data_IF_439320496224
#
_entry.id   IF_439320496224
#
_cell.length_a   1.000
_cell.length_b   1.000
_cell.length_c   1.000
_cell.angle_alpha   90.00
_cell.angle_beta   90.00
_cell.angle_gamma   90.00
#
_symmetry.space_group_name_H-M   'P 1'
#
loop_
_entity.id
_entity.type
_entity.pdbx_description
1 polymer ?
#
# COMPACT_ATOMS: atom_id res chain seq x y z
N UNK A 1 -3.97 -4.45 4.26
CA UNK A 1 -2.40 -3.89 4.71
C UNK A 1 -1.72 -4.30 3.80
N UNK A 2 -0.95 -3.34 3.30
CA UNK A 2 0.39 -3.92 2.12
C UNK A 2 1.29 -3.64 2.74
N UNK A 3 2.47 -3.93 2.52
CA UNK A 3 4.02 -4.18 2.67
C UNK A 3 5.17 -4.21 1.93
N UNK A 4 6.11 -3.97 1.90
CA UNK A 4 7.51 -3.32 1.44
C UNK A 4 8.88 -3.69 2.31
N UNK A 5 9.62 -4.37 1.41
CA UNK A 5 10.85 -3.82 2.60
C UNK A 5 11.47 -5.72 2.68
N UNK A 6 11.81 -5.96 4.41
CA UNK A 6 12.15 -7.09 4.50
C UNK A 6 10.97 -8.25 4.82
N UNK A 7 11.31 -9.10 4.24
CA UNK A 7 10.02 -10.31 4.16
C UNK A 7 9.59 -11.00 5.36
N UNK A 8 10.86 -10.97 6.21
CA UNK A 8 10.67 -11.72 7.56
C UNK A 8 10.49 -10.89 8.49
N UNK A 9 10.67 -9.49 8.72
CA UNK A 9 9.63 -8.56 9.55
C UNK A 9 8.55 -8.50 9.16
N UNK A 10 8.12 -8.69 7.73
CA UNK A 10 6.48 -8.74 7.36
C UNK A 10 5.86 -9.25 7.63
N UNK A 11 6.60 -10.94 7.59
CA UNK A 11 5.96 -12.27 8.13
C UNK A 11 5.82 -12.11 9.54
N UNK A 12 6.46 -11.61 10.68
CA UNK A 12 6.58 -11.15 12.10
C UNK A 12 5.55 -10.40 11.99
N UNK A 13 5.22 -9.50 11.25
CA UNK A 13 4.51 -8.51 12.31
C UNK A 13 3.19 -9.15 11.47
N UNK A 14 2.59 -9.41 10.46
CA UNK A 14 1.32 -10.46 10.74
C UNK A 14 0.95 -11.81 11.37
N UNK A 15 2.02 -12.16 11.59
CA UNK A 15 1.84 -13.23 12.79
C UNK A 15 1.21 -12.61 14.18
N UNK A 16 2.18 -11.40 14.50
CA UNK A 16 1.91 -11.31 15.67
C UNK A 16 0.67 -10.32 15.76
N UNK A 17 -0.06 -9.77 14.61
CA UNK A 17 -1.30 -9.35 14.48
C UNK A 17 -2.33 -10.76 14.80
N UNK A 18 -2.18 -11.46 13.89
CA UNK A 18 -2.99 -12.62 13.75
C UNK A 18 -3.27 -13.35 14.78
N UNK A 19 -2.02 -13.47 15.57
CA UNK A 19 -2.02 -14.19 17.13
C UNK A 19 -2.97 -13.16 18.07
N UNK A 20 -3.00 -11.77 17.87
CA UNK A 20 -3.49 -10.82 18.76
C UNK A 20 -4.98 -11.08 18.29
N UNK A 21 -5.17 -11.25 17.42
CA UNK A 21 -7.14 -11.47 17.05
C UNK A 21 -7.34 -12.54 17.31
N UNK A 22 -6.69 -13.84 17.60
CA UNK A 22 -7.38 -14.75 18.10
C UNK A 22 -7.38 -14.51 19.52
N UNK A 23 -6.98 -13.52 20.60
CA UNK A 23 -7.25 -13.10 21.98
C UNK A 23 -8.34 -12.21 21.71
N UNK A 24 -9.63 -12.40 22.31
CA UNK A 24 -10.76 -11.00 21.94
C UNK A 24 -10.52 -10.26 23.24
N UNK A 25 -9.75 -10.23 24.11
CA UNK A 25 -9.51 -9.94 25.18
C UNK A 25 -8.17 -8.81 25.21
N UNK A 26 -7.77 -8.85 24.22
CA UNK A 26 -6.07 -8.49 24.42
C UNK A 26 -6.48 -6.81 23.36
N UNK A 27 -6.03 -5.56 24.49
CA UNK A 27 -5.98 -4.05 24.35
C UNK A 27 -5.26 -4.04 22.67
N UNK A 28 -4.58 -4.89 22.09
CA UNK A 28 -3.92 -5.07 20.45
C UNK A 28 -4.49 -5.86 19.70
N UNK A 29 -5.57 -6.15 19.91
CA UNK A 29 -6.43 -6.80 19.22
C UNK A 29 -7.07 -5.31 18.01
N UNK A 30 -7.16 -5.97 16.47
CA UNK A 30 -7.28 -5.08 15.77
C UNK A 30 -9.03 -4.58 15.78
N UNK A 31 -9.60 -5.49 16.54
CA UNK A 31 -11.26 -5.44 16.46
C UNK A 31 -11.48 -4.29 18.04
N UNK A 32 -10.61 -4.50 18.53
CA UNK A 32 -10.64 -3.49 19.46
C UNK A 32 -10.28 -2.20 19.43
N UNK A 33 -9.55 -1.70 18.41
CA UNK A 33 -9.35 -0.62 18.06
C UNK A 33 -9.56 0.49 18.26
N UNK A 34 -10.04 1.51 18.54
CA UNK A 34 -11.15 2.68 17.88
C UNK A 34 -11.04 3.00 16.70
N UNK A 35 -9.75 3.37 16.50
CA UNK A 35 -9.29 4.31 15.01
C UNK A 35 -8.49 3.80 13.93
N UNK A 36 -8.11 4.01 12.96
CA UNK A 36 -7.31 3.77 12.14
C UNK A 36 -6.04 4.33 12.37
N UNK A 37 -5.96 5.17 13.21
CA UNK A 37 -4.58 5.98 14.07
C UNK A 37 -4.04 5.04 14.82
N UNK A 38 -4.95 4.58 15.56
CA UNK A 38 -4.30 3.36 16.68
C UNK A 38 -4.04 1.94 15.76
N UNK A 39 -4.56 1.53 15.20
CA UNK A 39 -3.64 0.83 13.91
C UNK A 39 -2.90 0.95 13.73
N UNK A 40 -2.45 2.02 12.82
CA UNK A 40 -1.11 2.44 12.38
C UNK A 40 -0.14 2.77 13.71
N UNK A 41 -0.18 3.28 15.09
CA UNK A 41 0.72 3.04 15.73
C UNK A 41 0.67 1.44 16.31
N UNK A 42 -0.67 0.75 16.53
CA UNK A 42 -0.03 -0.50 16.82
C UNK A 42 1.17 -1.40 15.80
N UNK A 43 0.97 -1.49 14.70
CA UNK A 43 1.52 -1.34 13.20
C UNK A 43 2.88 -1.09 13.45
N UNK A 44 3.08 0.44 13.82
CA UNK A 44 4.45 0.77 13.59
C UNK A 44 5.15 0.01 15.12
N UNK A 45 4.53 0.08 16.18
CA UNK A 45 5.37 -0.60 17.35
C UNK A 45 5.82 -2.03 17.12
N UNK A 46 5.08 -3.09 16.42
CA UNK A 46 5.28 -4.23 15.83
C UNK A 46 6.36 -4.22 14.58
N UNK A 47 6.68 -3.25 14.20
CA UNK A 47 7.20 -3.42 13.17
C UNK A 47 8.68 -2.57 14.15
N UNK A 48 8.90 -2.29 14.38
CA UNK A 48 10.25 -1.92 15.49
C UNK A 48 10.01 -2.84 16.08
N UNK A 49 9.68 -3.08 16.81
CA UNK A 49 9.78 -4.35 17.08
C UNK A 49 10.65 -6.20 16.94
N UNK A 50 10.20 -5.98 15.32
CA UNK A 50 10.47 -7.27 15.02
C UNK A 50 11.49 -6.92 13.93
N UNK A 51 12.12 -5.78 13.72
CA UNK A 51 13.26 -5.23 12.76
C UNK A 51 14.26 -4.72 13.82
N UNK A 52 14.05 -4.86 15.12
CA UNK A 52 15.36 -4.81 16.43
C UNK A 52 16.27 -6.14 16.60
N UNK A 53 17.32 -6.65 16.33
CA UNK A 53 18.16 -7.79 16.39
C UNK A 53 18.04 -7.77 18.02
N UNK A 54 18.01 -9.11 18.83
CA UNK A 54 17.89 -9.48 20.15
C UNK A 54 18.57 -8.24 21.12
N UNK A 55 17.43 -7.64 21.48
CA UNK A 55 17.74 -6.55 23.11
C UNK A 55 18.70 -5.25 21.98
N UNK A 56 18.25 -4.74 21.13
CA UNK A 56 19.17 -3.32 20.33
C UNK A 56 18.14 -2.62 19.79
N UNK A 57 17.63 -1.28 20.49
CA UNK A 57 16.68 -0.56 19.96
C UNK A 57 17.47 0.00 18.65
N UNK A 58 18.10 -0.66 18.33
CA UNK A 58 18.09 0.06 16.71
C UNK A 58 18.03 -0.63 15.35
N UNK A 59 16.72 0.06 14.53
CA UNK A 59 16.17 -0.90 13.29
C UNK A 59 17.07 -0.37 12.51
N UNK A 60 17.64 -1.51 12.05
CA UNK A 60 18.90 -1.67 11.12
C UNK A 60 18.01 -1.60 9.58
N UNK A 61 18.33 -0.79 8.71
CA UNK A 61 17.72 -0.36 7.67
C UNK A 61 17.38 -1.80 6.73
N UNK A 62 18.49 -2.84 6.86
CA UNK A 62 18.25 -4.24 5.93
C UNK A 62 16.65 -4.75 6.66
N UNK A 63 16.41 -4.59 7.82
CA UNK A 63 15.55 -5.56 8.43
C UNK A 63 13.96 -4.43 8.44
N UNK A 64 13.95 -3.71 7.83
CA UNK A 64 13.55 -2.41 7.82
C UNK A 64 12.49 -2.91 6.91
N UNK A 65 10.92 -2.91 7.40
CA UNK A 65 9.70 -2.72 6.87
C UNK A 65 8.66 -1.87 6.37
N UNK A 66 8.21 -1.35 4.98
CA UNK A 66 7.19 0.05 5.55
C UNK A 66 5.59 -0.90 5.25
N UNK A 67 4.79 -0.12 6.03
CA UNK A 67 3.32 -0.30 5.32
C UNK A 67 2.87 0.83 5.10
N UNK A 68 1.41 0.22 4.09
CA UNK A 68 0.23 0.75 4.19
C UNK A 68 -0.70 0.74 4.50
N UNK A 69 -1.80 1.09 5.56
CA UNK A 69 -2.70 0.66 6.40
C UNK A 69 -4.02 1.71 5.80
N UNK A 70 -4.99 1.05 5.33
CA UNK A 70 -5.87 1.93 5.02
C UNK A 70 -7.43 0.93 5.40
N UNK A 71 -8.17 1.74 5.18
CA UNK A 71 -9.73 1.23 6.13
C UNK A 71 -10.56 2.15 6.98
N UNK A 72 -11.52 1.60 7.12
CA UNK A 72 -12.60 2.19 7.80
C UNK A 72 -13.17 1.10 8.64
N UNK A 73 -12.98 2.13 10.03
CA UNK A 73 -13.75 1.82 11.29
C UNK A 73 -15.23 2.40 11.06
N UNK A 74 -16.48 1.32 11.49
CA UNK A 74 -17.56 1.41 11.91
C UNK A 74 -17.91 3.33 12.46
N UNK A 75 -18.49 3.71 12.09
CA UNK A 75 -19.07 5.39 11.84
C UNK A 75 -17.90 6.44 12.37
N UNK A 76 -16.47 6.10 11.25
CA UNK A 76 -15.76 6.89 11.71
C UNK A 76 -15.51 7.22 9.65
N UNK A 77 -14.50 8.00 9.22
CA UNK A 77 -14.25 8.51 7.93
C UNK A 77 -13.13 7.55 7.28
N UNK A 78 -13.12 6.98 6.22
CA UNK A 78 -11.82 6.08 5.86
C UNK A 78 -10.20 6.98 5.59
N UNK A 79 -9.37 6.26 6.20
CA UNK A 79 -8.03 6.88 6.30
C UNK A 79 -7.25 5.49 5.04
N UNK A 80 -6.11 6.51 5.29
CA UNK A 80 -5.21 5.89 4.30
C UNK A 80 -3.89 6.32 5.19
N UNK A 81 -3.04 5.47 5.86
CA UNK A 81 -1.71 5.67 6.51
C UNK A 81 -0.50 4.88 6.19
N UNK A 82 0.75 5.22 5.89
CA UNK A 82 1.67 4.76 5.81
C UNK A 82 3.01 4.96 7.02
N UNK A 83 3.06 3.75 7.43
CA UNK A 83 3.99 3.17 8.67
C UNK A 83 5.66 2.87 7.98
N UNK A 84 6.32 3.52 8.96
CA UNK A 84 7.65 3.40 8.44
C UNK A 84 8.83 2.59 9.27
N UNK A 85 9.92 2.34 8.84
CA UNK A 85 10.39 1.19 9.80
C UNK A 85 10.82 1.50 10.89
N UNK A 86 11.01 3.15 11.26
CA UNK A 86 10.69 3.15 12.56
C UNK A 86 9.50 3.60 13.31
N UNK A 87 8.82 2.81 12.92
CA UNK A 87 7.41 2.73 13.79
C UNK A 87 6.58 3.98 13.75
N UNK A 88 6.75 5.52 13.45
CA UNK A 88 6.07 6.52 13.00
C UNK A 88 5.40 5.95 12.00
N UNK A 89 4.35 7.04 12.15
CA UNK A 89 3.81 7.23 10.66
C UNK A 89 3.19 7.85 10.06
N UNK A 90 2.59 8.70 9.21
CA UNK A 90 2.04 9.87 8.46
C UNK A 90 0.38 9.51 7.69
N UNK A 91 -0.63 10.27 8.06
CA UNK A 91 -2.22 10.10 7.12
C UNK A 91 -1.57 10.67 5.74
N UNK A 92 -2.45 10.43 4.75
CA UNK A 92 -2.69 10.57 3.47
C UNK A 92 -3.60 12.14 3.53
N UNK A 93 -3.28 12.70 2.43
CA UNK A 93 -3.97 13.91 2.14
C UNK A 93 -4.77 14.75 1.38
N UNK A 94 -5.69 15.63 1.47
CA UNK A 94 -6.04 16.28 0.04
C UNK A 94 -5.16 16.34 -0.91
N UNK A 95 -4.29 17.06 0.00
CA UNK A 95 -3.22 17.17 -1.36
C UNK A 95 -1.75 15.96 -1.77
N UNK A 96 -2.20 14.72 -0.74
CA UNK A 96 -1.27 13.69 -1.46
C UNK A 96 -2.61 12.93 -0.86
N UNK A 97 -3.67 12.46 -1.53
CA UNK A 97 -4.02 11.46 -1.69
C UNK A 97 -4.14 10.08 -1.59
N UNK A 98 -2.55 9.45 -2.05
CA UNK A 98 -2.37 8.15 -2.35
C UNK A 98 -1.03 7.96 -1.61
N UNK A 99 -0.32 7.09 -1.34
CA UNK A 99 0.98 6.52 -0.45
C UNK A 99 1.06 5.54 -1.22
N UNK A 100 2.71 5.80 -1.59
CA UNK A 100 3.19 4.33 -1.94
C UNK A 100 4.66 3.90 -0.99
N UNK A 101 4.64 2.40 -1.60
CA UNK A 101 6.08 2.06 -1.00
C UNK A 101 6.22 0.83 -2.48
N UNK A 102 8.03 0.36 -1.64
CA UNK A 102 8.50 -0.18 -2.68
C UNK A 102 9.44 0.38 -3.21
N UNK A 103 9.90 0.04 -4.75
CA UNK A 103 10.33 1.17 -5.76
C UNK A 103 9.26 2.11 -5.83
N UNK A 104 9.53 3.51 -5.85
CA UNK A 104 8.97 4.46 -6.24
C UNK A 104 9.46 5.68 -7.24
N UNK A 105 10.27 5.21 -7.49
CA UNK A 105 11.46 6.61 -8.54
C UNK A 105 10.28 6.57 -9.91
N UNK A 106 10.10 5.53 -10.49
CA UNK A 106 9.41 5.45 -11.81
C UNK A 106 8.05 5.76 -12.08
N UNK A 107 7.24 5.21 -10.64
CA UNK A 107 5.40 5.35 -10.50
C UNK A 107 5.14 6.25 -10.08
N UNK A 108 5.83 6.72 -9.13
CA UNK A 108 5.10 8.38 -8.72
C UNK A 108 4.91 9.39 -9.17
N UNK A 109 6.24 9.62 -10.26
CA UNK A 109 5.79 11.29 -11.05
C UNK A 109 4.93 11.00 -12.11
N UNK A 110 4.07 9.58 -12.21
CA UNK A 110 2.66 9.56 -13.02
C UNK A 110 1.67 9.83 -12.44
N UNK A 111 1.82 9.02 -10.80
CA UNK A 111 0.44 8.99 -9.86
C UNK A 111 0.46 10.89 -9.34
N UNK A 112 1.37 11.34 -9.15
CA UNK A 112 1.74 13.46 -8.92
C UNK A 112 0.90 13.85 -9.94
N UNK A 113 1.04 13.26 -11.17
CA UNK A 113 0.73 14.50 -11.97
C UNK A 113 -0.96 14.32 -12.58
N UNK A 114 -1.64 13.01 -12.01
CA UNK A 114 -3.01 12.44 -12.39
C UNK A 114 -4.20 12.48 -11.28
N UNK A 115 -3.41 11.43 -9.84
CA UNK A 115 -4.09 11.31 -8.98
C UNK A 115 -4.78 12.63 -8.50
N UNK A 116 -5.65 12.87 -7.56
CA UNK A 116 -6.17 13.88 -6.75
C UNK A 116 -6.99 13.42 -5.85
N UNK A 117 -7.50 14.03 -5.16
CA UNK A 117 -8.36 13.69 -3.69
C UNK A 117 -9.54 13.64 -4.34
N UNK A 118 -10.14 14.37 -5.36
CA UNK A 118 -11.28 13.83 -6.28
C UNK A 118 -10.92 12.80 -7.81
N UNK A 119 -10.59 12.49 -7.72
CA UNK A 119 -10.23 11.45 -8.88
C UNK A 119 -11.10 10.54 -9.03
N UNK A 120 -11.85 9.74 -9.63
CA UNK A 120 -12.59 8.64 -9.78
C UNK A 120 -11.39 7.56 -9.67
N UNK A 121 -12.26 7.03 -8.98
CA UNK A 121 -11.68 5.32 -8.57
C UNK A 121 -11.01 4.93 -9.98
N UNK A 122 -11.98 4.33 -11.21
CA UNK A 122 -11.48 3.59 -12.24
C UNK A 122 -10.44 4.49 -13.09
N UNK A 123 -10.41 5.77 -12.50
CA UNK A 123 -8.95 6.51 -13.35
C UNK A 123 -8.19 6.37 -12.73
N UNK A 124 -8.07 6.43 -10.85
CA UNK A 124 -6.83 6.29 -10.29
C UNK A 124 -6.72 4.95 -10.34
N UNK A 125 -7.48 3.90 -10.42
CA UNK A 125 -6.77 2.57 -10.83
C UNK A 125 -5.97 2.56 -12.15
N UNK A 126 -6.76 3.04 -13.13
CA UNK A 126 -5.75 2.59 -14.47
C UNK A 126 -4.78 3.55 -14.23
N UNK A 127 -4.90 4.52 -13.55
CA UNK A 127 -3.10 5.56 -13.19
C UNK A 127 -2.07 4.25 -12.42
N UNK A 128 -2.82 3.94 -10.97
CA UNK A 128 -2.19 3.00 -10.84
C UNK A 128 -1.06 1.94 -11.58
N UNK A 129 -2.58 1.08 -12.63
CA UNK A 129 -1.89 0.05 -13.37
C UNK A 129 -0.70 0.76 -14.38
N UNK A 130 -0.36 1.82 -15.05
CA UNK A 130 0.65 2.66 -15.58
C UNK A 130 2.00 3.10 -14.81
N UNK A 131 0.99 3.48 -13.85
CA UNK A 131 2.94 3.52 -13.00
C UNK A 131 3.49 2.58 -12.40
N UNK A 132 2.84 1.23 -12.02
CA UNK A 132 3.12 -0.23 -12.13
C UNK A 132 4.04 -0.65 -12.91
N UNK A 133 3.38 -0.60 -14.39
CA UNK A 133 4.08 -0.57 -15.89
C UNK A 133 5.19 0.20 -16.38
N UNK A 134 5.00 1.25 -15.74
CA UNK A 134 6.26 2.20 -15.54
C UNK A 134 7.32 1.53 -15.14
N UNK A 135 6.95 1.26 -13.78
CA UNK A 135 7.99 0.76 -12.81
C UNK A 135 8.59 -0.43 -13.27
N UNK A 136 7.77 -1.76 -13.55
CA UNK A 136 8.28 -2.81 -14.33
C UNK A 136 9.36 -2.69 -15.17
N UNK A 137 9.07 -2.07 -16.24
CA UNK A 137 9.84 -1.47 -17.34
C UNK A 137 11.26 -1.06 -16.87
N UNK A 138 11.21 -0.56 -15.70
CA UNK A 138 12.41 0.35 -15.56
C UNK A 138 13.32 -0.87 -14.53
N UNK A 139 12.61 -1.53 -13.65
CA UNK A 139 13.28 -2.36 -12.30
C UNK A 139 12.57 -3.49 -12.62
N UNK A 140 13.84 -4.79 -12.69
CA UNK A 140 13.36 -5.56 -13.25
C UNK A 140 13.21 -6.58 -11.45
N UNK A 141 13.13 -5.87 -10.46
CA UNK A 141 13.06 -6.63 -9.28
C UNK A 141 11.22 -6.11 -8.98
N UNK A 142 10.34 -5.53 -9.90
CA UNK A 142 9.36 -5.44 -10.17
C UNK A 142 8.64 -6.41 -11.28
N UNK A 143 7.48 -7.15 -10.86
CA UNK A 143 7.00 -8.00 -12.00
C UNK A 143 5.56 -8.26 -11.41
N UNK A 144 4.97 -8.78 -12.57
CA UNK A 144 3.70 -9.54 -11.99
C UNK A 144 3.53 -10.81 -11.01
N UNK A 145 2.73 -11.19 -10.71
CA UNK A 145 1.34 -10.39 -10.87
C UNK A 145 1.08 -9.52 -10.27
N UNK A 146 -0.16 -8.27 -10.86
CA UNK A 146 -0.46 -7.38 -10.54
C UNK A 146 -1.71 -7.29 -9.56
N UNK A 147 -1.74 -7.93 -7.94
CA UNK A 147 -3.15 -7.70 -7.42
C UNK A 147 -3.27 -6.17 -7.39
N UNK A 148 -4.52 -6.39 -8.15
CA UNK A 148 -5.33 -4.60 -7.94
C UNK A 148 -6.72 -5.03 -7.63
N UNK A 149 -6.98 -3.77 -6.61
CA UNK A 149 -8.13 -4.24 -5.04
C UNK A 149 -8.73 -2.70 -5.19
N UNK A 150 -10.16 -2.41 -5.67
CA UNK A 150 -10.89 -1.65 -5.33
C UNK A 150 -11.93 -1.88 -4.35
N UNK A 151 -12.16 -0.75 -2.91
CA UNK A 151 -12.17 -0.84 -1.97
C UNK A 151 -13.37 0.74 -1.93
N UNK A 152 -14.82 0.82 -1.90
CA UNK A 152 -15.90 1.57 -1.64
C UNK A 152 -15.80 1.66 -0.44
N UNK A 153 -15.84 2.64 -0.24
CA UNK A 153 -16.26 3.64 1.62
C UNK A 153 -17.52 3.18 2.07
N UNK A 154 -18.57 4.11 0.81
CA UNK A 154 -19.79 4.21 0.92
C UNK A 154 -20.72 3.00 1.17
N UNK A 155 -20.05 1.69 0.54
CA UNK A 155 -20.34 0.45 0.63
C UNK A 155 -19.72 -0.82 1.55
N UNK A 156 -18.12 0.35 2.56
CA UNK A 156 -17.55 -0.51 3.40
C UNK A 156 -17.49 -2.05 2.69
N UNK A 157 -17.10 -1.98 1.47
CA UNK A 157 -16.47 -3.53 0.96
C UNK A 157 -15.64 -3.37 -0.35
N UNK A 158 -14.98 -4.52 -0.16
CA UNK A 158 -14.32 -4.79 -2.05
C UNK A 158 -15.30 -4.90 -2.73
N UNK A 159 -15.16 -3.96 -3.58
CA UNK A 159 -16.20 -4.06 -5.12
C UNK A 159 -15.28 -4.81 -6.56
N UNK A 160 -13.83 -4.52 -6.36
CA UNK A 160 -13.40 -5.29 -7.05
C UNK A 160 -12.03 -5.95 -7.00
N UNK A 161 -11.97 -6.99 -7.21
CA UNK A 161 -10.46 -7.56 -7.07
C UNK A 161 -9.78 -8.62 -8.25
N UNK A 162 -8.51 -8.59 -8.87
CA UNK A 162 -8.22 -9.26 -9.86
C UNK A 162 -6.78 -9.16 -9.60
N UNK A 163 -6.12 -10.24 -9.78
CA UNK A 163 -4.65 -10.76 -10.15
C UNK A 163 -4.26 -10.84 -11.80
N UNK A 164 -3.53 -10.01 -12.04
CA UNK A 164 -3.34 -9.40 -13.39
C UNK A 164 -1.47 -9.81 -13.82
N UNK A 165 -1.64 -11.03 -14.90
CA UNK A 165 -0.70 -11.73 -14.90
C UNK A 165 -0.04 -10.30 -16.68
N UNK A 166 1.49 -10.50 -16.63
CA UNK A 166 1.80 -9.92 -17.83
C UNK A 166 0.86 -10.08 -19.39
N UNK A 167 0.36 -11.21 -19.47
CA UNK A 167 -0.44 -11.22 -20.97
C UNK A 167 -2.01 -10.75 -20.68
N UNK A 168 -2.18 -10.45 -19.42
CA UNK A 168 -3.42 -10.06 -19.46
C UNK A 168 -4.00 -9.18 -20.34
N UNK A 169 -5.61 -9.00 -20.93
CA UNK A 169 -5.93 -8.55 -21.87
C UNK A 169 -5.76 -7.06 -21.71
N UNK A 170 -6.39 -7.05 -20.28
CA UNK A 170 -7.18 -5.60 -19.82
C UNK A 170 -5.90 -4.55 -19.75
N UNK A 171 -4.51 -5.21 -19.01
CA UNK A 171 -3.53 -4.66 -18.77
C UNK A 171 -2.27 -4.57 -19.63
N UNK A 172 -2.38 -5.39 -21.16
CA UNK A 172 -1.98 -5.34 -22.41
C UNK A 172 -2.56 -3.87 -22.79
N UNK A 173 -3.72 -4.15 -22.95
CA UNK A 173 -4.07 -2.74 -23.74
C UNK A 173 -4.05 -1.63 -22.86
N UNK A 174 -4.16 -1.38 -21.59
CA UNK A 174 -3.55 -0.22 -20.69
C UNK A 174 -2.34 0.36 -21.02
N UNK A 175 -1.32 -0.51 -20.91
CA UNK A 175 0.26 -0.45 -21.10
C UNK A 175 0.22 0.28 -22.90
N UNK A 176 -0.32 -0.51 -24.14
CA UNK A 176 0.14 -0.42 -25.24
C UNK A 176 -0.86 1.49 -25.12
N UNK A 177 -1.48 1.84 -24.80
CA UNK A 177 -2.31 2.56 -24.75
C UNK A 177 -1.43 4.18 -24.50
N UNK A 178 -0.86 3.87 -23.22
CA UNK A 178 -0.20 4.33 -22.40
C UNK A 178 1.44 4.84 -23.91
N UNK A 179 1.87 3.48 -23.99
CA UNK A 179 2.96 3.78 -24.80
C UNK A 179 2.81 4.88 -25.93
N UNK A 180 1.38 4.38 -26.71
CA UNK A 180 0.62 5.15 -27.90
C UNK A 180 0.61 6.48 -27.61
N UNK A 181 0.30 6.93 -26.02
CA UNK A 181 -0.32 8.96 -25.85
C UNK A 181 1.14 8.93 -26.06
N UNK A 182 1.86 8.43 -25.16
CA UNK A 182 3.54 8.81 -25.25
C UNK A 182 4.17 9.51 -26.36
N UNK A 183 3.89 8.64 -27.31
CA UNK A 183 4.75 8.75 -28.43
C UNK A 183 3.29 10.10 -29.43
N UNK A 184 2.51 9.98 -29.73
CA UNK A 184 1.63 11.28 -29.44
C UNK A 184 1.90 12.71 -29.51
N UNK A 185 2.32 12.63 -27.96
CA UNK A 185 3.35 13.48 -27.53
C UNK A 185 4.57 14.24 -28.65
N UNK A 186 5.13 13.56 -29.44
CA UNK A 186 6.38 13.94 -29.82
C UNK A 186 6.24 14.14 -31.77
N UNK A 187 4.74 14.02 -31.91
CA UNK A 187 4.42 14.48 -33.08
C UNK A 187 3.66 15.67 -33.70
#
# INVERSE_FOLDING_TARGET
>A
ILTSGNLATSQAVFNSINKDLEDPTNGNNLNNLYNLNEIAKYIGRLTVQHSSPDGINQVTLELGSTFIVGGHIQNQESDLYLVYPQGNFIKSSEFKPYLVIGEIKYGKPILDRVVKSDTYLGDAARCALISMDSTMKADLSVGPPIDLVVYKNNLSKIVYRQSLEINDEDYQYISKQWEKGIFEIFK
#
